data_IF_813979432398
#
_entry.id   IF_813979432398
#
_cell.length_a   1.000
_cell.length_b   1.000
_cell.length_c   1.000
_cell.angle_alpha   90.00
_cell.angle_beta   90.00
_cell.angle_gamma   90.00
#
_symmetry.space_group_name_H-M   'P 1'
#
loop_
_entity.id
_entity.type
_entity.pdbx_description
1 polymer ?
#
# COMPACT_ATOMS: atom_id res chain seq x y z
N UNK A 1 41.70 31.48 -43.72
CA UNK A 1 40.68 31.68 -42.81
C UNK A 1 39.43 30.03 -42.50
N UNK A 2 40.41 29.46 -41.55
CA UNK A 2 39.44 28.05 -41.00
C UNK A 2 38.56 28.35 -40.07
N UNK A 3 37.27 28.10 -40.45
CA UNK A 3 35.84 28.04 -39.88
C UNK A 3 35.84 27.04 -38.67
N UNK A 4 35.96 26.41 -37.53
CA UNK A 4 36.07 25.80 -36.21
C UNK A 4 34.53 25.44 -36.31
N UNK A 5 33.58 24.66 -36.96
CA UNK A 5 32.51 23.90 -36.45
C UNK A 5 32.45 23.38 -35.29
N UNK A 6 31.67 24.25 -34.40
CA UNK A 6 31.09 23.82 -33.12
C UNK A 6 30.13 23.10 -33.26
N UNK A 7 30.25 21.19 -33.06
CA UNK A 7 29.51 20.61 -32.98
C UNK A 7 29.07 20.73 -31.32
N UNK A 8 27.70 21.36 -31.07
CA UNK A 8 27.22 21.29 -29.77
C UNK A 8 26.39 20.18 -29.49
N UNK A 9 26.79 18.79 -28.70
CA UNK A 9 26.08 17.85 -28.74
C UNK A 9 24.73 18.11 -27.53
N UNK A 10 23.70 18.51 -27.82
CA UNK A 10 22.84 18.32 -26.66
C UNK A 10 22.15 17.01 -26.16
N UNK A 11 23.25 16.44 -25.18
CA UNK A 11 22.66 15.04 -24.45
C UNK A 11 21.34 15.61 -23.84
N UNK A 12 20.29 14.98 -24.24
CA UNK A 12 18.67 14.88 -24.08
C UNK A 12 18.83 14.12 -22.69
N UNK A 13 18.93 14.31 -21.65
CA UNK A 13 18.39 13.54 -20.60
C UNK A 13 17.44 13.38 -20.12
N UNK A 14 16.69 12.03 -21.33
CA UNK A 14 15.49 11.34 -21.06
C UNK A 14 15.17 11.11 -19.07
N UNK A 15 14.50 11.88 -18.64
CA UNK A 15 14.42 11.38 -17.08
C UNK A 15 13.00 10.78 -17.70
N UNK A 16 13.62 9.34 -17.75
CA UNK A 16 12.26 8.34 -17.60
C UNK A 16 11.52 8.21 -16.04
N UNK A 17 10.38 8.80 -16.21
CA UNK A 17 9.64 8.91 -14.58
C UNK A 17 9.63 7.05 -14.59
N UNK A 18 9.71 6.93 -13.45
CA UNK A 18 9.72 5.31 -13.00
C UNK A 18 8.19 5.11 -12.52
N UNK A 19 7.29 5.13 -13.09
CA UNK A 19 5.66 4.93 -12.33
C UNK A 19 6.13 3.53 -11.81
N UNK A 20 5.61 3.42 -10.29
CA UNK A 20 5.22 2.03 -10.19
C UNK A 20 4.16 1.38 -10.81
N UNK A 21 4.30 0.48 -11.17
CA UNK A 21 3.26 0.11 -11.86
C UNK A 21 2.50 -1.44 -11.39
N UNK A 22 1.87 -1.19 -10.06
CA UNK A 22 1.37 -2.05 -9.29
C UNK A 22 0.53 -3.73 -10.52
N UNK A 23 0.85 -3.90 -10.13
CA UNK A 23 0.31 -5.50 -10.58
C UNK A 23 -0.44 -6.22 -9.02
N UNK A 24 -1.97 -6.83 -9.22
CA UNK A 24 -2.34 -7.57 -8.29
C UNK A 24 -1.86 -9.01 -8.01
N UNK A 25 -1.18 -9.22 -6.65
CA UNK A 25 -0.88 -10.26 -6.81
C UNK A 25 -2.32 -11.24 -6.05
N UNK A 26 -2.98 -11.10 -5.14
CA UNK A 26 -4.36 -11.67 -4.78
C UNK A 26 -4.77 -10.99 -4.06
N UNK A 27 -6.65 -10.95 -3.64
CA UNK A 27 -7.05 -10.25 -2.20
C UNK A 27 -7.98 -11.56 -1.96
N UNK A 28 -8.38 -11.15 -0.94
CA UNK A 28 -9.19 -11.77 0.39
C UNK A 28 -10.15 -11.10 1.31
N UNK A 29 -11.54 -11.71 0.97
CA UNK A 29 -12.15 -11.01 2.10
C UNK A 29 -12.60 -11.21 3.66
N UNK A 30 -12.59 -10.05 4.31
CA UNK A 30 -12.49 -10.14 5.62
C UNK A 30 -13.97 -10.41 6.01
N UNK A 31 -14.74 -11.63 6.61
CA UNK A 31 -15.85 -11.28 7.44
C UNK A 31 -16.10 -11.30 8.43
N UNK A 32 -17.22 -10.84 9.14
CA UNK A 32 -17.46 -10.83 10.81
C UNK A 32 -18.93 -11.76 10.72
N UNK A 33 -18.45 -12.63 11.36
CA UNK A 33 -19.88 -13.63 11.19
C UNK A 33 -20.53 -13.90 9.58
N UNK A 34 -21.63 -13.46 9.26
CA UNK A 34 -22.80 -13.39 7.97
C UNK A 34 -22.04 -12.13 7.46
N UNK A 35 -21.49 -10.99 8.17
CA UNK A 35 -21.41 -9.86 7.38
C UNK A 35 -19.90 -9.81 7.04
N UNK A 36 -19.67 -9.16 5.65
CA UNK A 36 -18.53 -9.24 4.94
C UNK A 36 -18.68 -7.55 5.54
N UNK A 37 -17.36 -7.10 5.89
CA UNK A 37 -16.46 -6.21 6.20
C UNK A 37 -15.78 -5.04 5.51
N UNK A 38 -14.86 -5.66 5.51
CA UNK A 38 -13.69 -5.13 4.18
C UNK A 38 -13.13 -6.11 3.51
N UNK A 39 -12.26 -5.82 1.97
CA UNK A 39 -11.63 -6.56 1.25
C UNK A 39 -10.65 -6.12 1.32
N UNK A 40 -9.25 -7.01 1.34
CA UNK A 40 -7.92 -7.01 1.13
C UNK A 40 -6.96 -6.88 0.12
N UNK A 41 -6.47 -6.16 -0.89
CA UNK A 41 -5.66 -6.56 -1.74
C UNK A 41 -4.22 -6.53 -1.94
N UNK A 42 -3.28 -7.27 -1.75
CA UNK A 42 -2.18 -7.16 -2.45
C UNK A 42 -1.74 -6.78 -3.48
N UNK A 43 -0.83 -6.46 -3.69
CA UNK A 43 0.16 -5.40 -4.96
C UNK A 43 1.58 -5.80 -4.60
N UNK A 44 2.06 -5.70 -6.16
CA UNK A 44 3.49 -5.36 -5.83
C UNK A 44 3.47 -5.16 -7.47
N UNK A 45 5.04 -4.95 -7.91
CA UNK A 45 5.30 -4.66 -9.54
C UNK A 45 5.43 -6.01 -10.25
N UNK A 46 5.43 -6.70 -9.53
CA UNK A 46 6.12 -8.03 -10.60
C UNK A 46 4.46 -8.96 -10.15
N UNK A 47 3.49 -8.94 -9.87
CA UNK A 47 2.14 -9.41 -9.75
C UNK A 47 2.18 -10.66 -8.72
N UNK A 48 3.36 -10.63 -8.34
CA UNK A 48 3.99 -12.05 -7.25
C UNK A 48 4.42 -11.56 -6.26
N UNK A 49 4.19 -12.19 -4.92
CA UNK A 49 5.40 -12.21 -3.85
C UNK A 49 6.53 -12.85 -3.52
N UNK A 50 7.47 -12.56 -3.22
CA UNK A 50 8.33 -12.80 -2.44
C UNK A 50 8.82 -12.15 -1.16
N UNK A 51 8.95 -12.85 -0.03
CA UNK A 51 9.76 -12.72 1.19
C UNK A 51 10.77 -11.38 1.32
N UNK A 52 10.55 -10.27 1.87
CA UNK A 52 11.36 -9.31 1.90
C UNK A 52 11.21 -8.26 1.00
N UNK A 53 10.32 -8.49 -0.20
CA UNK A 53 10.19 -7.52 -1.78
C UNK A 53 9.42 -6.80 -1.47
N UNK A 54 9.98 -5.32 -1.82
CA UNK A 54 9.51 -3.82 -2.12
C UNK A 54 9.63 -3.47 -3.29
N UNK A 55 8.94 -2.49 -3.64
CA UNK A 55 7.62 -2.20 -3.01
C UNK A 55 6.68 -3.11 -3.10
N UNK A 56 5.88 -3.08 -2.45
CA UNK A 56 4.27 -3.68 -1.75
C UNK A 56 3.07 -2.56 -1.97
N UNK A 57 1.82 -2.94 -1.79
CA UNK A 57 0.90 -1.73 -1.90
C UNK A 57 -0.39 -3.16 -1.31
N UNK A 58 -1.01 -2.77 0.01
CA UNK A 58 -2.39 -3.25 0.33
C UNK A 58 -3.10 -2.24 0.15
N UNK A 59 -4.29 -2.50 -0.17
CA UNK A 59 -5.61 -2.03 -0.43
C UNK A 59 -7.19 -2.68 0.28
N UNK A 60 -7.21 -1.68 0.93
CA UNK A 60 -8.48 -2.23 2.02
C UNK A 60 -9.76 -1.49 1.45
N UNK A 61 -10.45 -1.75 0.87
CA UNK A 61 -11.68 -1.49 0.06
C UNK A 61 -13.17 -2.16 1.55
N UNK A 62 -13.73 -0.83 2.28
CA UNK A 62 -14.68 -1.26 2.98
C UNK A 62 -16.18 -1.35 2.32
N UNK A 63 -16.65 -2.31 3.19
CA UNK A 63 -17.87 -2.59 2.65
C UNK A 63 -19.12 -1.70 3.86
N UNK A 64 -18.37 -1.59 4.91
CA UNK A 64 -18.80 -1.30 6.32
C UNK A 64 -18.71 0.45 6.80
N UNK A 65 -19.42 1.17 6.69
CA UNK A 65 -18.93 2.57 7.84
C UNK A 65 -17.98 1.84 9.13
N UNK A 66 -16.32 2.71 8.75
CA UNK A 66 -16.17 2.26 9.94
C UNK A 66 -15.47 3.61 10.26
N UNK A 67 -15.16 3.41 11.70
CA UNK A 67 -14.78 5.07 12.58
C UNK A 67 -12.91 4.94 11.97
N UNK A 68 -12.43 5.33 11.66
CA UNK A 68 -10.66 5.27 11.65
C UNK A 68 -10.31 5.30 12.84
N UNK A 69 -10.23 5.60 13.65
CA UNK A 69 -10.19 5.70 15.27
C UNK A 69 -9.97 4.02 15.51
N UNK A 70 -11.08 3.63 15.54
CA UNK A 70 -11.45 2.02 16.13
C UNK A 70 -10.66 0.93 14.94
N UNK A 71 -10.43 1.81 13.67
CA UNK A 71 -9.63 0.86 12.56
C UNK A 71 -8.36 1.23 13.13
N UNK A 72 -7.96 1.87 13.64
CA UNK A 72 -6.13 2.01 13.92
C UNK A 72 -6.02 1.39 15.61
N UNK A 73 -7.28 1.11 16.20
CA UNK A 73 -6.79 0.04 17.34
C UNK A 73 -6.68 -1.46 17.05
N UNK A 74 -8.21 -1.90 16.03
CA UNK A 74 -7.82 -2.65 15.25
C UNK A 74 -6.54 -3.31 15.13
N UNK A 75 -5.68 -2.45 13.87
CA UNK A 75 -4.18 -2.59 13.44
C UNK A 75 -3.43 -2.93 14.68
N UNK A 76 -3.30 -2.12 15.96
CA UNK A 76 -2.16 -2.01 16.95
C UNK A 76 -2.56 -3.30 17.38
N UNK A 77 -4.08 -3.67 17.50
CA UNK A 77 -4.10 -4.85 18.56
C UNK A 77 -3.26 -6.38 17.53
N UNK A 78 -3.74 -6.42 16.28
CA UNK A 78 -2.76 -7.39 15.62
C UNK A 78 -1.20 -6.93 15.70
N UNK A 79 -1.00 -5.87 15.30
CA UNK A 79 0.99 -5.19 15.53
C UNK A 79 1.47 -6.40 17.22
N UNK A 80 0.73 -5.85 18.20
CA UNK A 80 0.84 -6.49 19.83
C UNK A 80 0.81 -8.06 19.45
N UNK A 81 -0.13 -8.62 18.85
CA UNK A 81 -0.34 -10.40 18.89
C UNK A 81 1.30 -10.65 18.31
N UNK A 82 2.27 -9.60 17.53
CA UNK A 82 3.33 -10.44 17.21
C UNK A 82 4.49 -10.03 17.78
N UNK A 83 4.67 -9.65 19.62
CA UNK A 83 5.74 -9.19 20.31
C UNK A 83 6.16 -8.14 20.37
N UNK A 84 5.31 -6.92 19.34
CA UNK A 84 6.49 -5.50 19.11
C UNK A 84 6.23 -4.76 20.99
N UNK A 85 7.18 -3.80 20.76
CA UNK A 85 6.82 -2.90 22.34
C UNK A 85 6.10 -1.85 22.16
N UNK A 86 5.60 -2.14 23.66
CA UNK A 86 4.30 -0.57 23.95
C UNK A 86 4.35 0.14 23.76
N UNK A 87 5.84 0.98 23.68
CA UNK A 87 6.13 2.03 23.54
C UNK A 87 5.38 2.39 22.18
N UNK A 88 6.17 1.77 21.07
CA UNK A 88 6.49 1.70 19.43
C UNK A 88 4.74 1.66 19.36
N UNK A 89 4.05 0.44 19.33
CA UNK A 89 2.68 0.37 19.51
C UNK A 89 1.99 1.48 19.98
N UNK A 90 1.79 2.02 21.10
CA UNK A 90 1.26 3.14 21.81
C UNK A 90 1.60 4.83 20.85
N UNK A 91 2.66 4.86 20.33
CA UNK A 91 3.40 6.08 19.37
C UNK A 91 2.06 6.29 17.70
N UNK A 92 2.60 4.20 17.34
CA UNK A 92 1.69 4.27 16.01
C UNK A 92 0.46 4.69 16.52
N UNK A 93 -0.22 4.22 17.10
CA UNK A 93 -1.95 4.50 16.96
C UNK A 93 -2.12 5.77 17.38
N UNK A 94 -1.74 6.71 18.65
CA UNK A 94 -1.78 8.01 17.96
C UNK A 94 -1.86 8.45 16.70
N UNK A 95 -0.54 8.53 16.42
CA UNK A 95 -0.95 8.41 15.18
C UNK A 95 -1.53 8.37 13.67
N UNK A 96 -1.90 7.19 13.72
CA UNK A 96 -2.73 6.97 12.98
C UNK A 96 -4.17 7.19 13.29
N UNK A 97 -4.55 7.40 14.37
CA UNK A 97 -5.81 7.96 15.00
C UNK A 97 -6.25 9.32 14.70
N UNK A 98 -4.88 10.04 14.59
CA UNK A 98 -4.92 11.88 14.34
C UNK A 98 -5.03 12.03 12.76
N UNK A 99 -4.64 10.77 12.09
CA UNK A 99 -4.69 10.99 10.39
C UNK A 99 -6.02 10.34 9.75
N UNK A 100 -6.10 9.23 9.91
CA UNK A 100 -7.45 8.30 9.79
C UNK A 100 -8.67 8.99 9.75
N UNK A 101 -9.10 8.95 8.59
CA UNK A 101 -10.48 9.68 8.81
C UNK A 101 -11.85 8.63 9.14
N UNK A 102 -12.88 8.77 8.84
CA UNK A 102 -13.60 7.55 9.22
C UNK A 102 -14.34 7.09 7.64
N UNK A 103 -14.26 6.05 7.58
CA UNK A 103 -14.42 5.82 6.16
C UNK A 103 -16.13 4.99 6.14
N UNK A 104 -16.23 5.23 4.72
CA UNK A 104 -17.43 4.83 4.11
C UNK A 104 -17.43 3.12 3.06
N UNK A 105 -18.20 2.78 3.34
CA UNK A 105 -18.81 2.23 2.15
C UNK A 105 -18.15 2.33 0.46
N UNK A 106 -17.13 1.38 0.35
CA UNK A 106 -16.49 1.93 -0.91
C UNK A 106 -15.63 2.44 -0.74
N UNK A 107 -15.41 3.13 0.35
CA UNK A 107 -13.66 3.98 0.51
C UNK A 107 -12.48 2.66 0.24
N UNK A 108 -11.63 3.55 0.39
CA UNK A 108 -10.16 2.93 -0.38
C UNK A 108 -9.21 3.05 1.30
N UNK A 109 -8.67 2.21 1.46
CA UNK A 109 -7.28 2.60 2.58
C UNK A 109 -6.10 2.19 2.01
N UNK A 110 -5.58 2.55 1.29
CA UNK A 110 -4.15 2.31 0.49
C UNK A 110 -2.79 2.29 1.31
N UNK A 111 -2.25 0.84 2.14
CA UNK A 111 -0.55 1.54 2.31
C UNK A 111 0.57 1.32 1.64
N UNK A 112 1.09 2.05 1.30
CA UNK A 112 2.35 1.96 0.74
C UNK A 112 3.50 1.23 1.06
N UNK A 113 4.17 0.64 0.98
CA UNK A 113 4.91 -0.02 1.91
C UNK A 113 6.30 0.12 0.95
N UNK A 114 7.88 0.90 1.79
CA UNK A 114 8.74 0.91 1.18
C UNK A 114 10.09 -0.07 1.85
N UNK A 115 11.20 0.08 1.26
CA UNK A 115 11.95 -0.49 2.48
C UNK A 115 12.34 0.13 4.06
N UNK A 116 12.39 0.90 3.69
CA UNK A 116 12.77 2.18 4.69
C UNK A 116 11.70 2.78 5.37
N UNK A 117 10.57 2.71 4.69
CA UNK A 117 9.22 3.39 5.40
C UNK A 117 7.98 3.13 4.49
N UNK A 118 6.70 3.29 5.32
CA UNK A 118 5.63 3.48 4.76
C UNK A 118 4.52 4.36 4.58
N UNK A 119 3.54 4.62 4.11
CA UNK A 119 2.58 5.72 4.02
C UNK A 119 0.67 5.57 3.61
N UNK A 120 -0.03 6.21 4.21
CA UNK A 120 -1.13 5.48 3.77
C UNK A 120 -1.78 6.61 2.66
N UNK A 121 -2.29 6.31 2.09
CA UNK A 121 -3.42 6.79 0.99
C UNK A 121 -5.19 6.79 1.19
N UNK A 122 -5.56 7.57 1.95
CA UNK A 122 -7.40 7.49 1.93
C UNK A 122 -8.61 7.62 0.33
N UNK A 123 -8.54 6.89 -0.12
CA UNK A 123 -9.01 7.24 -1.48
C UNK A 123 -7.95 7.55 -2.37
N UNK A 124 -7.85 9.07 -2.72
CA UNK A 124 -7.13 9.76 -3.40
C UNK A 124 -6.23 11.06 -2.95
N UNK A 125 -6.13 10.23 -1.61
CA UNK A 125 -5.38 11.67 -0.66
C UNK A 125 -4.34 10.86 0.12
N UNK A 126 -2.90 11.04 0.20
CA UNK A 126 -1.90 11.25 0.64
C UNK A 126 -2.14 11.34 2.12
N UNK A 127 -2.23 10.44 3.47
CA UNK A 127 -2.21 11.21 4.57
C UNK A 127 -1.16 11.75 5.20
N UNK A 128 -0.64 12.70 5.64
CA UNK A 128 0.03 13.47 5.96
C UNK A 128 0.69 12.90 7.02
N UNK A 129 1.73 11.74 6.95
CA UNK A 129 2.66 10.53 7.79
C UNK A 129 3.39 9.98 6.97
N UNK A 130 4.80 10.06 7.40
CA UNK A 130 5.59 8.76 6.89
C UNK A 130 6.13 7.68 8.26
N UNK A 131 5.54 6.56 8.40
CA UNK A 131 5.72 5.38 9.25
C UNK A 131 7.48 5.30 8.80
N UNK A 132 7.95 4.63 9.73
CA UNK A 132 9.17 3.74 9.84
C UNK A 132 9.18 2.74 9.44
N UNK A 133 10.16 2.10 8.99
CA UNK A 133 10.54 0.88 8.44
C UNK A 133 10.05 -0.54 9.39
N UNK A 134 10.58 0.24 10.88
CA UNK A 134 9.42 -0.89 11.70
C UNK A 134 8.05 -0.96 11.84
N UNK A 135 7.20 -0.14 12.11
CA UNK A 135 5.84 0.02 11.20
C UNK A 135 5.79 -0.55 10.56
N UNK A 136 6.51 -0.26 9.22
CA UNK A 136 5.94 -0.55 7.95
C UNK A 136 6.08 -2.51 7.53
N UNK A 137 7.58 -2.84 8.33
CA UNK A 137 7.62 -4.74 8.38
C UNK A 137 5.78 -4.61 9.31
N UNK A 138 5.92 -4.25 10.34
CA UNK A 138 4.61 -4.53 11.55
C UNK A 138 3.47 -4.94 11.02
N UNK A 139 2.91 -3.67 9.62
CA UNK A 139 1.40 -3.76 9.10
C UNK A 139 1.75 -4.93 8.29
N UNK A 140 3.10 -5.32 7.68
CA UNK A 140 3.03 -6.74 6.91
C UNK A 140 2.61 -7.62 7.04
N UNK A 141 3.63 -7.83 8.25
CA UNK A 141 3.31 -8.71 8.97
C UNK A 141 1.82 -9.42 9.45
N UNK A 142 0.79 -7.86 9.98
CA UNK A 142 -0.48 -8.32 10.11
C UNK A 142 -0.91 -9.03 9.27
N UNK A 143 -0.64 -9.14 7.81
CA UNK A 143 -1.40 -9.88 6.52
C UNK A 143 -0.57 -11.20 6.26
N UNK A 144 0.73 -11.01 6.23
CA UNK A 144 1.62 -11.74 5.89
C UNK A 144 2.56 -13.01 6.56
N UNK A 145 2.15 -12.67 8.34
CA UNK A 145 2.81 -13.28 9.22
C UNK A 145 1.85 -14.69 9.45
N UNK A 146 2.91 -16.06 9.39
CA UNK A 146 2.30 -17.19 9.72
C UNK A 146 2.10 -16.96 11.00
N UNK A 147 2.21 -16.52 12.01
CA UNK A 147 1.31 -15.96 13.62
C UNK A 147 0.28 -15.30 12.95
N UNK A 148 -0.10 -14.67 12.34
CA UNK A 148 -0.94 -13.78 12.36
C UNK A 148 -2.55 -14.35 12.35
N UNK A 149 -3.35 -13.29 13.35
CA UNK A 149 -4.68 -14.21 13.02
C UNK A 149 -5.36 -14.19 11.50
N UNK A 150 -5.23 -13.42 10.45
CA UNK A 150 -5.84 -13.61 9.53
C UNK A 150 -4.49 -14.92 8.25
N UNK A 151 -4.36 -15.24 8.96
CA UNK A 151 -3.16 -16.77 8.32
C UNK A 151 -4.36 -17.72 7.67
N UNK A 152 -5.36 -17.50 7.72
CA UNK A 152 -6.65 -18.12 6.37
C UNK A 152 -6.74 -17.12 4.92
N UNK A 153 -6.41 -15.85 5.15
CA UNK A 153 -6.54 -15.35 3.82
C UNK A 153 -5.48 -15.38 3.24
N UNK A 154 -4.23 -15.35 3.50
CA UNK A 154 -3.08 -15.46 3.30
C UNK A 154 -3.14 -16.40 2.02
N UNK A 155 -3.35 -17.64 2.07
CA UNK A 155 -3.41 -18.09 0.55
C UNK A 155 -3.65 -17.19 -1.19
N UNK A 156 -5.21 -16.65 -0.37
CA UNK A 156 -5.99 -16.16 -1.33
C UNK A 156 -5.07 -14.87 -1.68
N UNK A 157 -4.51 -13.60 -0.35
CA UNK A 157 -4.05 -12.94 -0.44
C UNK A 157 -2.46 -13.01 -1.50
N UNK A 158 -1.78 -14.27 -1.52
CA UNK A 158 -0.62 -14.51 -2.13
C UNK A 158 -0.72 -14.99 -3.57
N UNK A 159 -2.43 -15.50 -3.91
CA UNK A 159 -2.75 -15.62 -5.42
C UNK A 159 -2.38 -17.23 -5.67
N UNK A 160 -2.42 -17.63 -4.59
CA UNK A 160 -2.28 -19.40 -4.36
C UNK A 160 -3.39 -20.15 -4.87
N UNK A 161 -4.65 -18.94 -4.05
CA UNK A 161 -6.39 -19.89 -4.26
C UNK A 161 -7.01 -18.91 -4.81
N UNK A 162 -7.52 -19.11 -6.08
CA UNK A 162 -8.70 -18.07 -6.49
C UNK A 162 -9.69 -18.13 -5.96
N UNK A 163 -10.22 -17.01 -5.97
CA UNK A 163 -11.67 -16.79 -5.20
C UNK A 163 -12.93 -17.91 -6.11
N UNK A 164 -13.61 -18.75 -5.83
CA UNK A 164 -14.37 -19.33 -6.09
C UNK A 164 -15.75 -18.54 -6.65
N UNK A 165 -15.43 -17.21 -5.67
CA UNK A 165 -17.09 -16.11 -6.43
C UNK A 165 -16.19 -15.30 -6.49
N UNK A 166 -17.72 -15.15 -7.87
CA UNK A 166 -16.84 -14.40 -9.19
C UNK A 166 -17.30 -12.88 -8.95
N UNK A 167 -16.78 -12.19 -7.68
CA UNK A 167 -17.22 -10.85 -7.55
C UNK A 167 -15.72 -10.10 -8.06
N UNK A 168 -16.39 -9.44 -8.91
CA UNK A 168 -15.85 -7.95 -9.51
C UNK A 168 -14.18 -7.99 -9.58
N UNK A 169 -13.24 -8.07 -10.33
CA UNK A 169 -11.68 -8.11 -9.97
C UNK A 169 -11.53 -7.09 -9.41
N UNK A 170 -10.76 -7.59 -8.02
CA UNK A 170 -10.32 -6.47 -7.10
C UNK A 170 -9.54 -5.58 -7.91
N UNK A 171 -9.53 -4.48 -8.79
CA UNK A 171 -9.08 -3.50 -9.62
C UNK A 171 -8.71 -2.56 -8.98
N UNK A 172 -7.73 -2.28 -8.44
CA UNK A 172 -7.56 -1.00 -8.23
C UNK A 172 -7.13 0.35 -9.04
N UNK A 173 -9.27 1.07 -9.11
CA UNK A 173 -9.35 2.01 -10.11
C UNK A 173 -9.25 3.19 -8.63
N UNK A 174 -8.39 4.39 -9.34
CA UNK A 174 -8.37 5.56 -8.63
C UNK A 174 -9.40 6.21 -9.12
N UNK A 175 -10.31 7.13 -8.56
CA UNK A 175 -11.44 7.31 -8.46
C UNK A 175 -11.93 8.80 -9.72
N UNK A 176 -10.82 8.55 -10.49
CA UNK A 176 -10.55 9.64 -11.55
C UNK A 176 -11.12 9.41 -12.79
N UNK A 177 -11.18 9.77 -13.58
CA UNK A 177 -11.65 10.22 -15.15
C UNK A 177 -11.51 8.71 -16.00
N UNK A 178 -11.92 8.21 -16.54
CA UNK A 178 -11.80 7.02 -17.30
C UNK A 178 -10.69 6.99 -18.49
N UNK A 179 -10.62 8.19 -18.69
CA UNK A 179 -9.77 8.52 -20.15
C UNK A 179 -8.19 8.95 -19.70
N UNK A 180 -7.79 9.34 -18.12
CA UNK A 180 -7.03 9.35 -17.68
C UNK A 180 -5.86 8.41 -16.89
N UNK A 181 -4.90 7.58 -17.83
CA UNK A 181 -3.91 6.39 -17.88
C UNK A 181 -3.04 7.02 -16.64
N UNK A 182 -2.61 8.83 -16.97
CA UNK A 182 -1.50 8.85 -16.54
C UNK A 182 -2.11 9.28 -14.91
N UNK A 183 -3.45 8.95 -14.26
CA UNK A 183 -3.77 9.65 -13.01
C UNK A 183 -4.40 8.02 -12.22
N UNK A 184 -4.07 7.10 -13.07
CA UNK A 184 -4.39 5.85 -13.02
C UNK A 184 -4.06 5.24 -11.48
N UNK A 185 -2.63 5.39 -10.68
CA UNK A 185 -2.21 5.35 -10.07
C UNK A 185 -1.92 5.82 -8.41
N UNK A 186 -1.95 5.32 -7.36
CA UNK A 186 -1.36 6.30 -5.92
C UNK A 186 -0.35 7.23 -6.31
N UNK A 187 -0.39 8.68 -6.15
CA UNK A 187 0.90 9.43 -6.54
C UNK A 187 1.52 9.33 -5.43
N UNK A 188 3.22 8.61 -5.86
CA UNK A 188 4.36 8.65 -4.66
C UNK A 188 4.28 9.92 -3.99
N UNK A 189 4.90 10.41 -2.76
CA UNK A 189 4.86 11.36 -2.30
C UNK A 189 5.88 12.72 -3.04
N UNK A 190 5.18 13.93 -2.89
CA UNK A 190 6.15 14.74 -3.90
C UNK A 190 7.57 14.92 -3.50
N UNK A 191 8.37 14.23 -2.69
CA UNK A 191 9.43 14.20 -2.27
C UNK A 191 10.35 12.53 -2.31
N UNK A 192 9.34 12.06 -2.92
CA UNK A 192 9.88 10.59 -3.23
C UNK A 192 10.89 10.01 -4.29
N UNK A 193 12.06 10.09 -4.08
CA UNK A 193 13.31 9.67 -4.92
C UNK A 193 14.41 8.30 -4.26
N UNK A 194 13.52 7.89 -5.43
CA UNK A 194 13.99 6.77 -5.68
C UNK A 194 15.49 6.06 -5.38
N UNK A 195 16.20 6.69 -6.07
CA UNK A 195 17.71 6.95 -5.70
C UNK A 195 18.83 7.03 -4.36
N UNK A 196 17.86 7.55 -3.56
CA UNK A 196 17.83 7.87 -1.86
C UNK A 196 17.80 6.70 -1.42
N UNK A 197 17.08 5.40 -2.08
CA UNK A 197 16.79 4.22 -1.19
C UNK A 197 17.89 3.17 -1.51
N UNK A 198 18.85 3.65 -2.74
CA UNK A 198 19.89 2.54 -2.79
C UNK A 198 20.94 2.83 -2.13
N UNK A 199 20.99 3.70 -1.03
CA UNK A 199 22.48 4.10 -0.62
C UNK A 199 22.69 4.26 0.99
N UNK A 200 21.42 3.15 1.86
CA UNK A 200 21.39 2.86 3.06
C UNK A 200 21.73 1.85 3.62
#
# INVERSE_FOLDING_TARGET
MKMKSLFVTILALFSTALSAHWQPVGHAEYTWGPFHVYSVGLFSETSSYQANQYPLMFSIKYEKPIEGKNFAITLIKEMEAQQLSTDDTTAWLKKMQEIFPDFSPNDLLNFVALENKGYFIANDTVLNHEFDAKFTRAFIDIWLSPKSSFVKLQPKLLGKEKDTQDHQEFRYQPASDPFDEENAMPELPPNYDPQNNLNG
#
